data_IF_640015694009
#
_entry.id   IF_640015694009
#
_cell.length_a   1.000
_cell.length_b   1.000
_cell.length_c   1.000
_cell.angle_alpha   90.00
_cell.angle_beta   90.00
_cell.angle_gamma   90.00
#
_symmetry.space_group_name_H-M   'P 1'
#
loop_
_entity.id
_entity.type
_entity.pdbx_description
1 polymer ?
#
# COMPACT_ATOMS: atom_id res chain seq x y z
N UNK A 1 5.49 -24.03 12.47
CA UNK A 1 6.14 -22.88 12.85
C UNK A 1 5.33 -22.43 12.00
N UNK A 2 4.25 -21.91 11.53
CA UNK A 2 3.94 -20.79 10.95
C UNK A 2 3.77 -19.32 12.09
N UNK A 3 4.55 -18.47 12.13
CA UNK A 3 5.04 -17.30 12.92
C UNK A 3 3.76 -16.88 12.21
N UNK A 4 2.59 -16.78 12.69
CA UNK A 4 1.37 -15.65 12.85
C UNK A 4 2.03 -14.27 11.93
N UNK A 5 1.92 -14.37 10.87
CA UNK A 5 1.91 -12.85 10.20
C UNK A 5 1.08 -11.87 11.15
N UNK A 6 1.33 -10.96 11.64
CA UNK A 6 0.33 -10.09 12.37
C UNK A 6 -0.58 -9.62 11.48
N UNK A 7 -1.95 -9.13 11.94
CA UNK A 7 -3.02 -8.41 10.87
C UNK A 7 -2.72 -7.23 10.89
N UNK A 8 -1.73 -6.92 9.81
CA UNK A 8 -1.51 -5.69 9.21
C UNK A 8 -2.35 -5.11 8.44
N UNK A 9 -2.92 -3.79 8.75
CA UNK A 9 -3.72 -3.12 8.11
C UNK A 9 -3.29 -2.27 7.15
N UNK A 10 -3.07 -1.88 5.90
CA UNK A 10 -2.31 -1.21 5.13
C UNK A 10 -3.19 -0.42 4.19
N UNK A 11 -3.36 1.52 4.44
CA UNK A 11 -4.27 1.92 3.70
C UNK A 11 -3.47 2.55 2.37
N UNK A 12 -4.08 1.67 1.25
CA UNK A 12 -4.11 1.79 -0.02
C UNK A 12 -4.14 3.57 -0.50
N UNK A 13 -5.27 4.56 0.00
CA UNK A 13 -5.60 5.70 -0.39
C UNK A 13 -4.32 6.71 0.11
N UNK A 14 -3.68 5.97 1.14
CA UNK A 14 -2.46 7.01 1.62
C UNK A 14 -1.33 6.45 0.73
N UNK A 15 -0.71 5.75 0.75
CA UNK A 15 -0.14 5.25 -0.76
C UNK A 15 -0.64 6.10 -1.76
N UNK A 16 -1.70 6.40 -2.40
CA UNK A 16 -1.58 6.55 -3.58
C UNK A 16 -1.54 7.98 -3.46
N UNK A 17 -1.92 8.64 -2.41
CA UNK A 17 -1.34 10.05 -1.98
C UNK A 17 0.07 10.47 -1.78
N UNK A 18 0.98 9.72 -1.70
CA UNK A 18 2.19 9.72 -1.21
C UNK A 18 2.87 10.23 -3.14
N UNK A 19 3.98 11.06 -2.93
CA UNK A 19 4.38 11.44 -3.92
C UNK A 19 5.33 10.92 -4.77
N UNK A 20 5.75 9.98 -4.09
CA UNK A 20 7.02 9.22 -4.96
C UNK A 20 7.29 7.66 -4.41
N UNK A 21 7.50 6.89 -5.12
CA UNK A 21 7.49 4.97 -4.92
C UNK A 21 8.87 4.95 -3.86
N UNK A 22 9.58 5.60 -3.42
CA UNK A 22 10.60 5.84 -2.69
C UNK A 22 10.06 6.12 -0.85
N UNK A 23 8.93 7.04 -0.48
CA UNK A 23 7.90 7.23 0.84
C UNK A 23 6.82 6.26 0.48
N UNK A 24 6.16 5.42 -0.48
CA UNK A 24 5.54 4.60 -0.34
C UNK A 24 6.19 3.63 0.01
N UNK A 25 7.25 3.04 -0.17
CA UNK A 25 7.98 1.95 -0.12
C UNK A 25 8.54 1.91 1.19
N UNK A 26 8.88 3.39 2.04
CA UNK A 26 9.18 3.47 3.32
C UNK A 26 7.87 3.42 4.55
N UNK A 27 6.70 3.91 3.74
CA UNK A 27 5.04 4.14 4.83
C UNK A 27 5.36 2.08 5.03
N UNK A 28 5.01 1.69 3.51
CA UNK A 28 5.07 0.19 3.82
C UNK A 28 6.15 -0.81 4.65
N UNK A 29 7.54 -0.07 4.99
CA UNK A 29 8.41 -1.10 5.63
C UNK A 29 7.78 -1.12 7.11
N UNK A 30 7.50 0.42 7.64
CA UNK A 30 6.96 0.97 8.69
C UNK A 30 6.05 0.02 9.14
N UNK A 31 4.90 0.08 8.47
CA UNK A 31 3.79 -0.51 8.45
C UNK A 31 4.17 -2.38 8.68
N UNK A 32 5.31 -2.40 8.14
CA UNK A 32 5.97 -4.08 8.25
C UNK A 32 6.79 -4.34 9.06
N UNK A 33 7.07 -3.49 9.90
CA UNK A 33 8.40 -3.48 10.91
C UNK A 33 8.27 -4.81 11.81
N UNK A 34 6.75 -4.97 12.27
CA UNK A 34 6.70 -6.15 13.09
C UNK A 34 6.36 -7.46 12.78
N UNK A 35 6.61 -7.60 11.28
CA UNK A 35 6.90 -8.53 10.38
C UNK A 35 7.97 -9.57 10.75
N UNK A 36 7.99 -10.89 10.96
CA UNK A 36 9.43 -11.77 11.24
C UNK A 36 10.16 -12.16 9.70
N UNK A 37 9.14 -11.83 8.84
CA UNK A 37 9.08 -12.20 7.43
C UNK A 37 9.99 -11.02 6.81
N UNK A 38 10.95 -11.32 5.47
CA UNK A 38 11.38 -10.69 4.42
C UNK A 38 10.15 -10.02 3.87
N UNK A 39 9.85 -8.88 4.08
CA UNK A 39 9.00 -7.79 3.27
C UNK A 39 9.19 -6.74 2.43
N UNK A 40 10.54 -7.20 1.77
CA UNK A 40 11.16 -6.78 0.43
C UNK A 40 10.07 -6.89 -0.65
N UNK A 41 10.09 -7.68 -0.87
CA UNK A 41 9.22 -8.67 -2.50
C UNK A 41 7.95 -8.22 -2.60
N UNK A 42 7.35 -8.36 -1.21
CA UNK A 42 5.75 -7.67 -0.44
C UNK A 42 5.69 -6.58 -1.16
N UNK A 43 6.36 -5.22 -0.61
CA UNK A 43 6.66 -4.15 -0.56
C UNK A 43 6.97 -3.64 -2.60
N UNK A 44 7.63 -4.59 -2.83
CA UNK A 44 8.13 -4.11 -4.55
C UNK A 44 7.37 -4.45 -5.08
N UNK A 45 5.73 -5.72 -4.77
CA UNK A 45 5.28 -6.46 -5.55
C UNK A 45 3.87 -5.22 -5.20
N UNK A 46 3.90 -4.76 -3.91
CA UNK A 46 2.49 -3.83 -3.94
C UNK A 46 2.82 -2.35 -4.67
N UNK A 47 4.32 -2.54 -4.60
CA UNK A 47 3.98 -0.69 -5.30
C UNK A 47 3.91 -1.13 -6.89
N UNK A 48 4.20 -1.39 -7.16
CA UNK A 48 4.23 -2.49 -8.82
C UNK A 48 2.44 -2.45 -9.42
N UNK A 49 1.96 -3.14 -8.14
CA UNK A 49 0.21 -3.33 -8.31
C UNK A 49 0.03 -1.98 -8.15
N UNK A 50 -0.13 -0.59 -7.49
CA UNK A 50 -0.20 0.22 -7.27
C UNK A 50 -0.16 1.42 -8.27
N UNK A 51 0.51 1.26 -8.72
CA UNK A 51 1.58 2.27 -9.60
C UNK A 51 0.61 2.76 -10.76
N UNK A 52 -0.38 1.83 -11.11
CA UNK A 52 -1.40 2.14 -11.70
C UNK A 52 -2.85 2.47 -11.35
N UNK A 53 -3.18 2.58 -9.95
CA UNK A 53 -4.02 2.56 -9.52
C UNK A 53 -4.33 4.01 -9.39
N UNK A 54 -5.94 4.78 -9.71
CA UNK A 54 -6.11 5.97 -9.20
C UNK A 54 -7.09 6.11 -8.22
N UNK A 55 -7.01 6.84 -7.55
CA UNK A 55 -8.56 7.39 -6.40
C UNK A 55 -9.56 7.51 -7.10
N UNK A 56 -10.15 6.66 -7.47
CA UNK A 56 -11.67 6.82 -8.63
C UNK A 56 -12.48 7.61 -7.54
N UNK A 57 -12.60 8.65 -8.12
CA UNK A 57 -13.18 9.84 -7.21
C UNK A 57 -14.84 9.16 -7.52
N UNK A 58 -15.99 9.28 -7.01
CA UNK A 58 -16.59 9.03 -6.86
C UNK A 58 -17.56 9.64 -8.25
N UNK A 59 -18.09 9.05 -9.37
CA UNK A 59 -18.92 9.19 -10.44
C UNK A 59 -19.74 10.63 -10.43
N UNK A 60 -19.34 11.88 -10.36
CA UNK A 60 -20.05 13.36 -10.38
C UNK A 60 -21.45 12.95 -10.92
N UNK A 61 -22.23 12.74 -10.83
CA UNK A 61 -24.00 12.49 -11.57
C UNK A 61 -23.75 14.10 -12.10
N UNK A 62 -23.83 14.09 -12.48
CA UNK A 62 -23.94 15.34 -13.83
C UNK A 62 -25.55 15.31 -13.57
N UNK A 63 -25.87 15.81 -12.86
CA UNK A 63 -27.20 17.03 -12.94
C UNK A 63 -27.76 17.84 -14.11
N UNK A 64 -28.31 16.96 -14.99
CA UNK A 64 -28.62 18.04 -16.44
C UNK A 64 -29.87 18.79 -15.60
#
# INVERSE_FOLDING_TARGET
>A
QEEEMPDVEIDIDDLLDADSEEERALKLREALVDCYKPTEEFIKELLSRIRGMRKLSPPQKKAV
#
